data_IF_720848049229
#
_entry.id   IF_720848049229
#
_cell.length_a   1.000
_cell.length_b   1.000
_cell.length_c   1.000
_cell.angle_alpha   90.00
_cell.angle_beta   90.00
_cell.angle_gamma   90.00
#
_symmetry.space_group_name_H-M   'P 1'
#
loop_
_entity.id
_entity.type
_entity.pdbx_description
1 polymer ?
#
# COMPACT_ATOMS: atom_id res chain seq x y z
N UNK A 1 19.27 20.77 2.99
CA UNK A 1 18.20 20.08 4.20
C UNK A 1 18.95 19.29 4.29
N UNK A 2 18.70 18.70 5.86
CA UNK A 2 19.00 17.17 6.75
C UNK A 2 17.58 16.19 6.73
N UNK A 3 17.64 15.70 6.08
CA UNK A 3 16.57 14.40 6.50
C UNK A 3 16.74 13.51 7.29
N UNK A 4 16.09 12.59 8.34
CA UNK A 4 16.35 11.71 8.70
C UNK A 4 14.86 10.75 8.26
N UNK A 5 16.11 9.36 7.76
CA UNK A 5 14.64 8.78 6.70
C UNK A 5 14.94 7.52 7.93
N UNK A 6 13.00 7.32 8.33
CA UNK A 6 13.45 5.89 9.45
C UNK A 6 12.46 4.48 8.39
N UNK A 7 12.74 3.64 9.41
CA UNK A 7 12.16 2.29 8.66
C UNK A 7 12.87 1.95 7.16
N UNK A 8 13.94 2.33 6.88
CA UNK A 8 14.76 2.22 6.14
C UNK A 8 15.07 0.66 5.52
N UNK A 9 14.46 0.43 4.66
CA UNK A 9 15.44 -1.21 4.15
C UNK A 9 16.20 -1.09 2.62
N UNK A 10 16.65 -1.70 2.86
CA UNK A 10 17.91 -2.10 1.57
C UNK A 10 17.49 -1.42 -0.22
N UNK A 11 16.41 -1.31 -0.28
CA UNK A 11 15.90 -1.10 -1.88
C UNK A 11 15.64 0.35 -1.94
N UNK A 12 15.55 0.94 -0.45
CA UNK A 12 15.11 2.00 -0.67
C UNK A 12 16.28 3.35 -0.65
N UNK A 13 17.57 2.70 -0.22
CA UNK A 13 18.94 3.74 -0.54
C UNK A 13 18.94 3.83 -2.11
N UNK A 14 19.49 3.29 -2.98
CA UNK A 14 20.08 3.41 -4.44
C UNK A 14 18.86 4.46 -4.94
N UNK A 15 17.76 4.25 -4.90
CA UNK A 15 16.84 5.04 -4.99
C UNK A 15 16.77 6.38 -5.13
N UNK A 16 16.69 6.83 -3.58
CA UNK A 16 17.15 8.26 -2.73
C UNK A 16 18.07 8.92 -3.08
N UNK A 17 19.04 7.91 -3.14
CA UNK A 17 20.32 8.68 -3.27
C UNK A 17 20.92 9.22 -5.26
N UNK A 18 20.08 8.16 -5.68
CA UNK A 18 20.42 8.71 -7.25
C UNK A 18 19.44 10.01 -7.66
N UNK A 19 18.15 10.37 -6.49
CA UNK A 19 17.38 11.28 -6.94
C UNK A 19 17.96 12.20 -6.07
N UNK A 20 18.65 12.60 -5.22
CA UNK A 20 19.26 13.79 -4.61
C UNK A 20 20.44 13.73 -5.08
N UNK A 21 21.17 13.30 -5.38
CA UNK A 21 22.40 13.77 -6.55
C UNK A 21 22.00 15.29 -6.79
N UNK A 22 23.41 15.52 -6.50
CA UNK A 22 23.19 17.26 -6.99
C UNK A 22 22.79 18.61 -6.38
N UNK A 23 21.65 17.72 -5.76
CA UNK A 23 21.54 18.82 -4.78
C UNK A 23 21.57 18.97 -3.46
N UNK A 24 21.31 19.66 -2.48
CA UNK A 24 21.42 19.95 -1.05
C UNK A 24 20.84 19.17 0.10
N UNK A 25 20.25 17.77 -0.38
CA UNK A 25 19.65 17.17 0.73
C UNK A 25 20.13 16.20 0.94
N UNK A 26 20.95 15.95 2.34
CA UNK A 26 21.34 14.97 3.04
C UNK A 26 20.73 14.18 3.33
N UNK A 27 20.69 12.65 3.15
CA UNK A 27 19.32 11.86 3.89
C UNK A 27 20.76 10.96 5.14
N UNK A 28 19.96 10.57 6.05
CA UNK A 28 20.58 9.82 7.40
C UNK A 28 19.88 8.66 7.41
N UNK A 29 20.13 7.49 6.98
CA UNK A 29 18.97 6.19 6.81
C UNK A 29 19.50 5.69 7.90
N UNK A 30 17.90 5.48 8.87
CA UNK A 30 17.84 4.80 10.26
C UNK A 30 17.03 3.14 9.97
N UNK A 31 17.76 2.23 10.35
CA UNK A 31 16.69 1.14 10.05
C UNK A 31 15.64 0.65 11.27
N UNK A 32 15.45 1.70 12.21
CA UNK A 32 14.55 1.50 13.17
C UNK A 32 13.22 2.47 12.89
N UNK A 33 12.18 1.86 13.68
CA UNK A 33 11.29 3.12 13.16
C UNK A 33 11.16 4.30 13.96
N UNK A 34 10.01 5.33 12.92
CA UNK A 34 10.12 6.40 14.05
C UNK A 34 9.01 5.95 15.31
N UNK A 35 9.37 6.58 16.40
CA UNK A 35 7.98 6.69 17.26
C UNK A 35 8.50 7.01 18.73
N UNK A 36 7.30 6.89 19.68
CA UNK A 36 8.05 8.11 20.89
C UNK A 36 9.42 7.33 21.44
N UNK A 37 9.67 6.41 21.66
CA UNK A 37 11.31 5.65 21.65
C UNK A 37 12.69 6.23 20.94
N UNK A 38 12.13 6.78 19.94
CA UNK A 38 12.98 7.01 18.83
C UNK A 38 13.07 8.06 17.99
N UNK A 39 12.33 9.30 19.08
CA UNK A 39 11.88 10.79 17.81
C UNK A 39 13.29 11.24 18.43
N UNK A 40 13.89 10.98 19.39
CA UNK A 40 14.97 11.64 19.79
C UNK A 40 15.93 11.80 18.50
N UNK A 41 16.71 10.82 17.29
CA UNK A 41 17.30 10.24 16.67
C UNK A 41 17.11 11.35 15.26
N UNK A 42 15.61 12.21 15.00
CA UNK A 42 15.60 13.12 14.22
C UNK A 42 16.15 14.53 15.30
N UNK A 43 17.20 14.72 15.97
CA UNK A 43 17.50 15.56 16.26
C UNK A 43 18.51 16.19 15.29
N UNK A 44 18.25 17.56 14.67
CA UNK A 44 19.17 18.21 14.35
C UNK A 44 19.17 18.11 13.14
N UNK A 45 18.13 17.15 12.28
CA UNK A 45 17.30 17.23 10.79
C UNK A 45 16.46 18.32 11.03
N UNK A 46 16.31 18.74 9.51
CA UNK A 46 14.94 19.54 8.50
C UNK A 46 13.79 19.07 9.02
N UNK A 47 13.70 17.68 8.37
CA UNK A 47 12.62 16.98 8.13
C UNK A 47 13.12 15.46 8.50
N UNK A 48 11.72 14.56 8.57
CA UNK A 48 11.82 13.31 8.63
C UNK A 48 11.04 12.33 7.27
N UNK A 49 11.50 11.53 6.61
CA UNK A 49 11.05 10.97 5.93
C UNK A 49 10.75 9.22 6.95
N UNK A 50 9.09 8.96 6.61
CA UNK A 50 8.58 7.82 7.31
C UNK A 50 7.59 6.82 6.47
N UNK A 51 7.03 5.61 6.94
CA UNK A 51 6.32 4.65 6.09
C UNK A 51 5.29 4.29 7.18
N UNK A 52 4.62 3.41 6.41
CA UNK A 52 3.00 3.22 7.21
C UNK A 52 3.24 2.70 8.80
N UNK A 53 4.13 1.93 8.63
CA UNK A 53 4.62 1.22 10.14
C UNK A 53 5.26 2.32 10.94
N UNK A 54 5.57 3.59 10.50
CA UNK A 54 5.88 4.73 11.51
C UNK A 54 4.49 5.19 12.31
N UNK A 55 5.41 5.75 13.54
CA UNK A 55 4.21 6.43 14.28
C UNK A 55 4.54 8.04 14.59
N UNK A 56 3.53 8.77 14.23
CA UNK A 56 3.13 9.93 14.12
C UNK A 56 2.48 10.72 14.41
N UNK A 57 2.19 10.16 16.10
CA UNK A 57 0.68 10.99 17.02
C UNK A 57 1.07 11.91 17.37
N UNK A 58 0.42 12.63 18.20
CA UNK A 58 0.59 13.75 18.59
C UNK A 58 2.02 14.16 19.36
N UNK A 59 2.09 13.34 20.35
CA UNK A 59 3.36 13.15 20.77
C UNK A 59 4.22 13.47 20.30
N UNK A 60 4.65 12.64 19.11
CA UNK A 60 6.31 12.38 18.15
C UNK A 60 5.63 13.85 17.46
N UNK A 61 4.66 14.00 16.99
CA UNK A 61 4.69 15.43 16.46
C UNK A 61 4.95 16.55 17.32
N UNK A 62 4.95 16.92 18.41
CA UNK A 62 5.56 17.79 19.81
C UNK A 62 6.95 17.92 19.67
N UNK A 63 7.29 16.59 19.97
CA UNK A 63 8.77 16.25 20.13
C UNK A 63 9.03 16.91 18.78
N UNK A 64 8.82 16.08 17.55
CA UNK A 64 9.39 16.57 16.48
C UNK A 64 9.76 18.24 16.33
N UNK A 65 8.68 19.00 16.61
CA UNK A 65 8.76 20.31 16.34
C UNK A 65 9.91 20.88 17.14
N UNK A 66 9.87 20.49 18.43
CA UNK A 66 10.61 21.24 19.64
C UNK A 66 11.63 20.69 19.30
N UNK A 67 12.49 19.70 18.37
CA UNK A 67 13.78 19.36 18.01
C UNK A 67 14.05 20.02 16.69
N UNK A 68 13.30 21.28 16.40
CA UNK A 68 13.13 21.82 15.22
C UNK A 68 12.52 21.45 14.01
N UNK A 69 12.53 20.15 13.69
CA UNK A 69 11.89 19.37 12.92
C UNK A 69 10.39 20.49 11.99
N UNK A 70 10.33 20.12 10.79
CA UNK A 70 9.65 21.04 9.82
C UNK A 70 9.07 20.34 9.18
N UNK A 71 9.06 19.34 8.57
CA UNK A 71 8.81 18.76 7.54
C UNK A 71 8.36 17.41 7.89
N UNK A 72 7.48 16.76 7.22
CA UNK A 72 7.49 15.11 7.42
C UNK A 72 6.98 14.80 5.90
N UNK A 73 7.38 13.85 5.45
CA UNK A 73 7.94 13.28 3.98
C UNK A 73 7.18 11.79 4.15
N UNK A 74 5.82 11.52 3.55
CA UNK A 74 5.46 10.39 4.19
C UNK A 74 6.06 9.51 2.54
N UNK A 75 6.86 8.25 2.54
CA UNK A 75 6.97 7.79 1.23
C UNK A 75 5.54 7.05 0.37
N UNK A 76 5.03 7.09 0.89
CA UNK A 76 3.38 6.33 0.55
C UNK A 76 2.24 6.71 0.61
N UNK A 77 1.42 6.09 -0.18
CA UNK A 77 0.28 7.15 -0.22
C UNK A 77 -0.44 7.40 1.24
N UNK A 78 -1.43 5.92 1.87
CA UNK A 78 -1.73 6.31 3.53
C UNK A 78 -0.93 7.29 4.31
N UNK A 79 -1.96 7.77 5.12
CA UNK A 79 -1.35 8.74 5.88
C UNK A 79 -1.86 8.35 7.42
N UNK A 80 -2.92 7.34 8.24
CA UNK A 80 -3.29 6.84 8.93
C UNK A 80 -2.62 7.09 10.12
N UNK A 81 -1.08 6.77 9.69
CA UNK A 81 -0.33 7.02 10.93
C UNK A 81 0.12 8.01 11.30
N UNK A 82 -0.27 9.22 10.61
CA UNK A 82 0.28 10.72 11.14
C UNK A 82 -1.21 11.39 11.69
N UNK A 83 -0.77 11.92 12.92
CA UNK A 83 -2.03 12.88 13.49
C UNK A 83 -1.88 14.39 12.61
N UNK A 84 -2.57 14.57 11.64
CA UNK A 84 -2.88 15.72 10.81
C UNK A 84 -3.19 17.27 11.61
N UNK A 85 -3.76 16.42 12.71
CA UNK A 85 -4.35 17.68 13.44
C UNK A 85 -3.36 18.32 14.31
N UNK A 86 -2.33 17.37 15.00
CA UNK A 86 -0.94 17.65 16.20
C UNK A 86 -0.17 18.24 15.06
N UNK A 87 -0.14 18.07 13.46
CA UNK A 87 0.74 18.59 12.79
C UNK A 87 0.23 19.97 12.31
N UNK A 88 -1.02 20.35 12.12
CA UNK A 88 -1.38 21.69 11.82
C UNK A 88 -0.55 22.82 12.56
N UNK A 89 -0.07 23.80 11.97
CA UNK A 89 0.61 25.04 12.18
C UNK A 89 2.01 24.84 13.00
N UNK A 90 2.53 23.10 12.88
CA UNK A 90 3.72 23.34 13.00
C UNK A 90 4.69 22.49 11.91
N UNK A 91 4.02 21.39 11.63
CA UNK A 91 4.76 20.24 10.47
C UNK A 91 4.06 20.70 8.96
N UNK A 92 4.87 20.81 8.16
CA UNK A 92 4.44 20.18 6.68
C UNK A 92 4.41 18.98 6.49
N UNK A 93 3.23 18.47 5.78
CA UNK A 93 2.83 17.34 5.72
C UNK A 93 2.77 16.68 4.65
N UNK A 94 3.71 15.86 3.88
CA UNK A 94 3.69 15.50 2.47
C UNK A 94 3.91 14.13 2.08
N UNK A 95 2.85 13.70 1.30
CA UNK A 95 2.61 12.15 1.10
C UNK A 95 2.99 11.84 -0.71
N UNK A 96 2.86 10.65 -0.94
CA UNK A 96 3.07 10.53 -2.47
C UNK A 96 1.13 10.26 -2.51
N UNK A 97 1.09 11.43 -2.96
CA UNK A 97 -1.08 11.43 -3.38
C UNK A 97 -1.10 9.74 -4.34
N UNK A 98 -0.59 9.64 -5.33
CA UNK A 98 -0.66 8.26 -6.23
C UNK A 98 0.46 7.59 -6.57
N UNK A 99 0.31 6.01 -6.59
CA UNK A 99 1.48 5.64 -7.55
C UNK A 99 0.85 4.47 -8.21
N UNK A 100 1.00 3.24 -9.01
CA UNK A 100 0.58 2.47 -10.00
C UNK A 100 -0.74 1.61 -9.10
N UNK A 101 -1.59 2.10 -9.51
CA UNK A 101 -3.25 1.61 -9.11
C UNK A 101 -3.03 0.07 -9.71
N UNK A 102 -2.73 -0.49 -11.17
CA UNK A 102 -2.30 -1.35 -11.56
C UNK A 102 -1.66 -2.65 -10.59
N UNK A 103 -0.64 -2.21 -9.90
CA UNK A 103 0.42 -2.99 -9.19
C UNK A 103 -0.39 -3.98 -8.09
N UNK A 104 -1.26 -3.17 -7.29
CA UNK A 104 -2.45 -3.37 -6.72
C UNK A 104 -3.25 -4.43 -6.92
N UNK A 105 -3.75 -4.13 -8.04
CA UNK A 105 -5.32 -4.70 -8.89
C UNK A 105 -4.66 -6.13 -9.45
N UNK A 106 -3.60 -6.11 -9.94
CA UNK A 106 -2.51 -7.44 -10.43
C UNK A 106 -2.26 -7.77 -9.26
N UNK A 107 -1.72 -7.74 -8.18
CA UNK A 107 -1.41 -8.20 -7.11
C UNK A 107 -2.48 -9.06 -6.58
N UNK A 108 -3.73 -8.56 -6.50
CA UNK A 108 -4.58 -9.42 -5.68
C UNK A 108 -5.26 -10.68 -6.81
N UNK A 109 -4.89 -10.00 -8.24
CA UNK A 109 -5.36 -11.31 -9.09
C UNK A 109 -4.45 -12.39 -9.18
N UNK A 110 -3.32 -12.03 -8.89
CA UNK A 110 -2.18 -13.34 -8.85
C UNK A 110 -1.99 -14.15 -7.22
N UNK A 111 -2.83 -13.57 -6.46
CA UNK A 111 -3.65 -13.67 -4.74
C UNK A 111 -4.63 -14.85 -5.48
N UNK A 112 -5.97 -14.04 -5.46
CA UNK A 112 -7.21 -14.88 -6.45
C UNK A 112 -6.80 -16.38 -7.30
N UNK A 113 -5.56 -16.18 -8.12
CA UNK A 113 -5.40 -17.30 -9.13
C UNK A 113 -4.53 -18.19 -7.90
N UNK A 114 -3.21 -18.24 -6.88
CA UNK A 114 -2.97 -18.89 -6.05
C UNK A 114 -3.44 -19.42 -4.88
N UNK A 115 -4.56 -18.83 -4.35
CA UNK A 115 -5.46 -19.30 -3.58
C UNK A 115 -6.55 -20.46 -4.42
N UNK A 116 -6.91 -20.38 -5.51
CA UNK A 116 -7.77 -21.02 -6.46
C UNK A 116 -6.45 -22.26 -7.01
N UNK A 117 -5.97 -21.71 -7.36
CA UNK A 117 -4.87 -22.97 -8.27
C UNK A 117 -4.12 -23.90 -7.45
N UNK A 118 -4.35 -23.32 -6.14
CA UNK A 118 -2.72 -23.99 -4.95
C UNK A 118 -1.32 -23.84 -5.77
N UNK A 119 -0.97 -22.99 -6.59
CA UNK A 119 0.34 -22.73 -6.65
C UNK A 119 1.65 -23.00 -5.91
N UNK A 120 0.90 -22.22 -4.41
CA UNK A 120 1.95 -22.16 -3.66
C UNK A 120 2.58 -23.69 -3.24
N UNK A 121 1.38 -24.50 -3.07
CA UNK A 121 1.28 -25.40 -2.55
C UNK A 121 2.03 -26.37 -3.91
N UNK A 122 1.69 -26.73 -5.37
CA UNK A 122 2.09 -27.52 -5.60
C UNK A 122 3.56 -27.22 -5.99
N UNK A 123 4.06 -25.93 -6.10
CA UNK A 123 5.50 -25.39 -5.77
C UNK A 123 6.65 -26.05 -4.99
N UNK A 124 5.93 -26.61 -3.39
CA UNK A 124 6.63 -26.77 -2.46
C UNK A 124 6.45 -28.18 -2.46
N UNK A 125 5.39 -28.89 -3.09
CA UNK A 125 5.73 -30.58 -3.27
C UNK A 125 6.49 -30.63 -4.61
N UNK A 126 6.23 -30.30 -5.41
CA UNK A 126 7.14 -30.24 -6.68
C UNK A 126 8.83 -30.45 -6.52
N UNK A 127 9.08 -29.16 -4.99
CA UNK A 127 10.31 -28.99 -4.76
C UNK A 127 10.96 -30.37 -4.20
N UNK A 128 9.86 -31.35 -3.45
CA UNK A 128 9.65 -32.30 -2.75
C UNK A 128 9.91 -33.49 -3.22
N UNK A 129 10.03 -33.30 -4.56
CA UNK A 129 9.88 -34.85 -6.34
C UNK A 129 8.43 -35.48 -5.53
N UNK A 130 7.16 -34.72 -4.93
CA UNK A 130 5.80 -35.13 -4.67
C UNK A 130 4.88 -34.15 -5.92
N UNK A 131 4.44 -35.16 -6.93
CA UNK A 131 4.07 -35.09 -7.83
C UNK A 131 2.51 -35.47 -7.93
N UNK A 132 2.35 -35.86 -6.99
CA UNK A 132 0.92 -35.86 -6.64
C UNK A 132 -0.42 -34.66 -6.86
N UNK A 133 -1.43 -34.90 -7.53
CA UNK A 133 -2.38 -33.75 -7.38
C UNK A 133 -3.36 -34.00 -6.28
N UNK A 134 -3.47 -34.87 -5.46
CA UNK A 134 -5.05 -34.51 -4.22
C UNK A 134 -4.44 -33.57 -3.60
N UNK A 135 -5.45 -32.62 -3.67
CA UNK A 135 -5.60 -31.42 -2.76
C UNK A 135 -5.18 -30.28 -3.62
N UNK A 136 -5.18 -30.02 -5.00
CA UNK A 136 -4.31 -29.13 -5.72
C UNK A 136 -5.61 -28.75 -6.80
N UNK A 137 -6.83 -29.52 -6.39
CA UNK A 137 -7.68 -29.20 -7.46
C UNK A 137 -8.68 -27.57 -7.04
N UNK A 138 -8.69 -26.94 -8.67
CA UNK A 138 -8.79 -25.13 -8.46
C UNK A 138 -10.68 -25.70 -9.61
N UNK A 139 -11.12 -24.16 -9.93
CA UNK A 139 -11.51 -24.51 -10.76
C UNK A 139 -11.66 -23.53 -11.59
N UNK A 140 -11.79 -23.43 -12.79
CA UNK A 140 -12.12 -22.06 -14.04
C UNK A 140 -12.92 -20.95 -13.20
N UNK A 141 -12.24 -19.62 -13.61
CA UNK A 141 -12.64 -18.55 -13.19
C UNK A 141 -13.85 -17.82 -13.96
N UNK A 142 -13.53 -18.42 -15.00
CA UNK A 142 -14.55 -18.16 -16.72
C UNK A 142 -16.09 -18.58 -16.11
N UNK A 143 -16.98 -17.84 -16.60
CA UNK A 143 -18.04 -17.91 -15.98
C UNK A 143 -18.82 -17.37 -14.52
N UNK A 144 -17.56 -17.24 -13.66
CA UNK A 144 -18.24 -17.13 -12.53
C UNK A 144 -18.52 -15.65 -11.92
N UNK A 145 -19.19 -15.49 -10.91
CA UNK A 145 -19.06 -14.07 -10.37
C UNK A 145 -18.31 -13.28 -10.09
N UNK A 146 -17.90 -12.20 -10.23
CA UNK A 146 -17.29 -11.59 -8.82
C UNK A 146 -17.62 -10.65 -8.33
N UNK A 147 -17.51 -10.63 -6.77
CA UNK A 147 -18.19 -9.38 -6.49
C UNK A 147 -16.95 -8.12 -6.00
N UNK A 148 -16.58 -6.96 -6.39
CA UNK A 148 -15.99 -6.18 -6.31
C UNK A 148 -16.23 -4.96 -5.18
N UNK A 149 -16.20 -5.16 -3.97
CA UNK A 149 -16.72 -3.51 -2.82
C UNK A 149 -16.21 -2.63 -3.20
N UNK A 150 -15.97 -1.58 -3.37
CA UNK A 150 -14.81 -0.13 -3.51
C UNK A 150 -14.88 0.07 -5.22
N UNK A 151 -15.35 0.68 -5.77
CA UNK A 151 -15.21 0.95 -7.38
C UNK A 151 -14.22 2.10 -7.84
N UNK A 152 -13.07 2.59 -6.88
CA UNK A 152 -12.26 3.23 -6.91
C UNK A 152 -10.91 3.29 -8.23
N UNK A 153 -10.31 3.71 -8.22
CA UNK A 153 -9.16 3.35 -9.53
C UNK A 153 -8.85 1.93 -9.37
N UNK A 154 -8.38 1.36 -8.18
CA UNK A 154 -7.77 0.05 -7.90
C UNK A 154 -8.82 -0.97 -8.23
N UNK A 155 -9.70 -0.59 -8.17
CA UNK A 155 -11.01 -1.55 -7.67
C UNK A 155 -11.73 -2.06 -9.64
N UNK A 156 -11.97 -0.58 -9.88
CA UNK A 156 -11.93 -0.99 -11.44
C UNK A 156 -11.57 -1.43 -12.41
N UNK A 157 -10.13 -0.88 -12.30
CA UNK A 157 -9.11 -1.93 -12.61
C UNK A 157 -9.00 -3.43 -12.44
N UNK A 158 -9.34 -4.12 -11.08
CA UNK A 158 -9.35 -5.00 -10.76
C UNK A 158 -10.83 -5.73 -11.49
N UNK A 159 -11.83 -4.81 -11.76
CA UNK A 159 -12.78 -5.74 -12.41
C UNK A 159 -13.03 -5.89 -14.20
N UNK A 160 -12.26 -4.81 -14.48
CA UNK A 160 -11.40 -5.13 -15.99
C UNK A 160 -10.71 -6.45 -16.04
N UNK A 161 -9.69 -6.44 -15.01
CA UNK A 161 -8.94 -7.99 -15.04
C UNK A 161 -9.90 -8.76 -14.84
N UNK A 162 -10.83 -8.97 -14.27
CA UNK A 162 -12.11 -9.85 -14.06
C UNK A 162 -12.56 -10.17 -15.32
N UNK A 163 -13.24 -9.14 -15.99
CA UNK A 163 -13.84 -9.35 -17.54
C UNK A 163 -13.01 -10.22 -18.53
N UNK A 164 -11.29 -9.50 -17.93
CA UNK A 164 -10.34 -10.49 -19.46
C UNK A 164 -10.76 -11.64 -18.81
N UNK A 165 -10.89 -12.19 -17.52
CA UNK A 165 -10.97 -14.01 -17.49
C UNK A 165 -12.37 -14.35 -18.11
N UNK A 166 -13.16 -13.63 -18.28
CA UNK A 166 -14.65 -14.17 -18.76
C UNK A 166 -15.63 -14.03 -17.37
N UNK A 167 -15.30 -13.53 -16.44
CA UNK A 167 -16.03 -13.74 -15.28
C UNK A 167 -16.93 -12.38 -15.30
N UNK A 168 -18.31 -12.55 -14.63
CA UNK A 168 -19.63 -11.96 -14.28
C UNK A 168 -18.96 -10.98 -13.42
N UNK A 169 -19.20 -9.43 -13.54
CA UNK A 169 -18.51 -8.46 -11.90
C UNK A 169 -20.03 -8.05 -11.72
N UNK A 170 -20.23 -8.31 -10.35
CA UNK A 170 -20.47 -7.00 -9.58
C UNK A 170 -19.73 -6.21 -8.67
N UNK A 171 -20.83 -5.15 -8.49
CA UNK A 171 -19.85 -3.87 -8.32
C UNK A 171 -20.66 -3.42 -6.89
N UNK A 172 -19.90 -3.09 -6.04
CA UNK A 172 -20.87 -2.01 -4.28
C UNK A 172 -19.49 -1.26 -4.55
N UNK A 173 -20.56 0.51 -4.45
CA UNK A 173 -19.57 1.03 -3.76
C UNK A 173 -20.83 2.17 -3.14
N UNK A 174 -20.35 2.81 -2.08
CA UNK A 174 -21.09 3.99 -1.13
C UNK A 174 -21.51 4.78 -1.95
N UNK A 175 -20.24 5.27 -3.05
CA UNK A 175 -20.69 6.38 -4.05
C UNK A 175 -20.23 5.75 -5.58
N UNK A 176 -21.23 4.85 -6.24
CA UNK A 176 -21.07 4.50 -7.43
C UNK A 176 -20.94 5.78 -8.46
N UNK A 177 -19.81 4.93 -9.51
CA UNK A 177 -19.08 5.92 -10.41
C UNK A 177 -20.43 5.46 -11.52
N UNK A 178 -21.66 6.48 -12.19
CA UNK A 178 -22.35 5.78 -13.40
C UNK A 178 -21.50 5.57 -14.69
N UNK A 179 -20.23 6.33 -14.88
CA UNK A 179 -19.13 6.14 -15.85
C UNK A 179 -18.78 4.72 -16.04
N UNK A 180 -18.59 4.15 -14.69
CA UNK A 180 -17.53 2.85 -14.97
C UNK A 180 -17.85 2.01 -15.62
N UNK A 181 -19.93 1.75 -16.03
CA UNK A 181 -20.41 0.49 -16.77
C UNK A 181 -19.55 -0.48 -16.01
N UNK A 182 -20.19 -0.55 -14.78
CA UNK A 182 -20.00 -1.76 -14.08
C UNK A 182 -21.53 -1.96 -13.47
N UNK A 183 -21.72 -3.49 -13.34
CA UNK A 183 -23.24 -3.44 -12.69
C UNK A 183 -22.98 -3.55 -11.85
N UNK A 184 -23.52 -2.30 -11.09
CA UNK A 184 -23.77 -2.18 -9.52
C UNK A 184 -25.02 -2.40 -8.75
N UNK A 185 -24.87 -3.29 -7.69
CA UNK A 185 -25.85 -4.15 -6.79
C UNK A 185 -25.75 -3.69 -5.26
N UNK A 186 -26.86 -3.99 -4.12
CA UNK A 186 -26.76 -3.79 -3.28
C UNK A 186 -25.76 -4.55 -2.70
N UNK A 187 -24.83 -4.41 -1.61
CA UNK A 187 -23.75 -5.14 -0.70
C UNK A 187 -24.96 -6.69 -0.13
N UNK A 188 -25.33 -6.49 0.39
CA UNK A 188 -26.35 -8.16 0.49
C UNK A 188 -26.77 -8.69 -0.72
N UNK A 189 -27.28 -8.09 -2.15
CA UNK A 189 -27.49 -8.95 -3.13
C UNK A 189 -26.33 -9.53 -3.90
N UNK A 190 -24.96 -8.40 -3.45
CA UNK A 190 -23.54 -8.79 -3.83
C UNK A 190 -22.84 -9.98 -3.25
N UNK A 191 -23.08 -10.20 -2.14
CA UNK A 191 -22.57 -11.34 -0.96
C UNK A 191 -23.65 -12.80 -1.30
N UNK A 192 -24.75 -12.24 -1.76
CA UNK A 192 -25.46 -14.11 -1.63
C UNK A 192 -25.10 -14.71 -3.72
N UNK A 193 -24.29 -13.50 -4.30
CA UNK A 193 -24.16 -14.07 -5.45
C UNK A 193 -22.49 -14.61 -5.42
#
# INVERSE_FOLDING_TARGET
MKLAFFDTKPYDKPGFDEHIAGTDIEIKYFETRLGEDTVQLAKGFDGVCVFVNDTVNAKVVNELYDLGVRVVALRCAGFNNVDTKACFGKLHVFRVPAYSPYAVAEHAMALLLTVNRHTNKAYIRTRDFNFSLSGLTGFDLHGKTVGVVGTGKIGRIFAKICKGFGMRVLAYDKFPNPDSRLDYVELPELLRQ
#
